data_IF_554834443607
#
_entry.id   IF_554834443607
#
_cell.length_a   1.000
_cell.length_b   1.000
_cell.length_c   1.000
_cell.angle_alpha   90.00
_cell.angle_beta   90.00
_cell.angle_gamma   90.00
#
_symmetry.space_group_name_H-M   'P 1'
#
loop_
_entity.id
_entity.type
_entity.pdbx_description
1 polymer ?
#
# COMPACT_ATOMS: atom_id res chain seq x y z
N UNK A 1 21.21 -8.80 0.45
CA UNK A 1 20.07 -8.79 -0.92
C UNK A 1 19.02 -7.57 -1.10
N UNK A 2 18.62 -6.98 -1.85
CA UNK A 2 17.51 -5.55 -2.06
C UNK A 2 16.38 -6.21 -2.72
N UNK A 3 15.68 -5.94 -2.64
CA UNK A 3 14.03 -6.52 -2.97
C UNK A 3 12.82 -5.26 -3.11
N UNK A 4 12.19 -5.19 -4.28
CA UNK A 4 11.55 -3.75 -4.78
C UNK A 4 9.70 -5.28 -4.71
N UNK A 5 9.14 -4.89 -3.60
CA UNK A 5 7.76 -5.12 -4.23
C UNK A 5 6.53 -3.78 -4.62
N UNK A 6 5.12 -4.95 -4.65
CA UNK A 6 4.26 -3.94 -4.82
C UNK A 6 3.10 -4.44 -3.78
N UNK A 7 2.49 -3.48 -3.60
CA UNK A 7 1.24 -4.15 -2.59
C UNK A 7 0.02 -3.96 -2.56
N UNK A 8 -0.62 -3.91 -2.65
CA UNK A 8 -2.18 -3.46 -1.91
C UNK A 8 -2.89 -3.55 -0.99
N UNK A 9 -3.97 -2.59 -0.37
CA UNK A 9 -4.00 -2.94 0.49
C UNK A 9 -5.81 -2.15 0.42
N UNK A 10 -6.39 -2.51 1.74
CA UNK A 10 -7.85 -1.58 2.29
C UNK A 10 -7.27 -1.11 3.61
N UNK A 11 -7.34 0.55 3.49
CA UNK A 11 -6.69 1.13 4.60
C UNK A 11 -7.39 1.61 5.82
N UNK A 12 -8.91 1.13 5.59
CA UNK A 12 -10.33 1.16 6.73
C UNK A 12 -9.65 1.03 8.04
N UNK A 13 -8.62 0.00 7.99
CA UNK A 13 -8.19 -0.08 9.70
C UNK A 13 -7.07 0.36 10.03
N UNK A 14 -6.37 1.04 9.12
CA UNK A 14 -5.24 1.27 9.79
C UNK A 14 -5.27 3.06 9.64
N UNK A 15 -4.39 3.33 10.67
CA UNK A 15 -3.77 4.73 10.89
C UNK A 15 -2.78 5.36 9.85
N UNK A 16 -2.98 5.18 8.54
CA UNK A 16 -1.88 5.27 7.35
C UNK A 16 -1.23 3.93 7.31
N UNK A 17 -0.20 4.55 6.29
CA UNK A 17 0.68 3.72 5.50
C UNK A 17 1.82 3.79 6.60
N UNK A 18 2.24 4.58 6.84
CA UNK A 18 3.72 5.26 7.72
C UNK A 18 3.60 4.54 9.00
N UNK A 19 4.58 3.59 10.16
CA UNK A 19 4.71 3.17 10.94
C UNK A 19 4.56 4.18 12.21
N UNK A 20 3.54 4.54 13.06
CA UNK A 20 3.53 5.08 14.01
C UNK A 20 3.45 4.49 15.64
N UNK A 21 3.77 4.99 16.49
CA UNK A 21 3.79 4.72 18.10
C UNK A 21 1.98 4.15 18.51
N UNK A 22 1.65 3.21 18.65
CA UNK A 22 0.44 2.87 19.15
C UNK A 22 -0.78 2.79 18.44
N UNK A 23 -0.38 2.60 16.90
CA UNK A 23 -1.41 2.51 15.79
C UNK A 23 -0.71 1.38 14.87
N UNK A 24 -2.31 0.80 14.55
CA UNK A 24 -1.75 -0.13 13.16
C UNK A 24 -1.38 0.71 12.12
N UNK A 25 -0.63 0.04 11.40
CA UNK A 25 0.12 0.90 10.02
C UNK A 25 0.22 0.01 8.77
N UNK A 26 0.45 0.51 7.70
CA UNK A 26 0.16 -0.65 7.04
C UNK A 26 2.06 -1.01 6.66
N UNK A 27 2.76 -0.07 7.00
CA UNK A 27 4.53 -0.49 6.94
C UNK A 27 4.83 -1.62 8.27
N UNK A 28 4.25 -1.37 9.28
CA UNK A 28 4.09 -2.08 10.91
C UNK A 28 4.00 -3.52 10.19
N UNK A 29 2.77 -3.37 9.58
CA UNK A 29 2.25 -5.13 9.17
C UNK A 29 3.34 -5.89 7.89
N UNK A 30 3.67 -4.95 6.97
CA UNK A 30 4.78 -5.77 5.78
C UNK A 30 5.89 -5.66 6.95
N UNK A 31 6.45 -4.94 7.63
CA UNK A 31 7.87 -5.51 8.25
C UNK A 31 7.45 -6.69 9.05
N UNK A 32 6.84 -6.90 9.97
CA UNK A 32 6.75 -7.79 10.64
C UNK A 32 6.34 -9.22 10.12
N UNK A 33 5.29 -8.90 9.00
CA UNK A 33 4.92 -10.13 7.88
C UNK A 33 6.70 -10.73 7.17
N UNK A 34 7.62 -9.17 7.00
CA UNK A 34 8.78 -9.48 6.22
C UNK A 34 10.02 -10.45 7.57
N UNK A 35 9.90 -10.08 8.53
CA UNK A 35 10.52 -10.41 9.65
C UNK A 35 10.25 -11.84 10.05
N UNK A 36 9.09 -12.32 9.79
CA UNK A 36 8.55 -13.71 10.05
C UNK A 36 8.85 -14.81 8.85
N UNK A 37 9.94 -14.00 8.19
CA UNK A 37 9.80 -15.07 6.42
C UNK A 37 11.62 -14.75 6.89
N UNK A 38 12.23 -13.62 7.23
CA UNK A 38 13.88 -13.64 7.28
C UNK A 38 14.11 -12.42 8.04
N UNK A 39 15.30 -12.29 7.97
CA UNK A 39 15.82 -10.91 8.39
C UNK A 39 15.99 -10.02 7.92
N UNK A 40 14.58 -8.45 8.00
CA UNK A 40 14.85 -7.43 7.84
C UNK A 40 16.38 -6.47 8.37
N UNK A 41 16.66 -5.90 7.38
CA UNK A 41 18.11 -5.13 7.72
C UNK A 41 18.00 -3.56 8.10
N UNK A 42 16.74 -3.33 7.58
CA UNK A 42 16.45 -1.78 8.34
C UNK A 42 14.77 -1.85 7.79
N UNK A 43 14.17 -0.72 8.32
CA UNK A 43 13.27 -0.60 7.93
C UNK A 43 12.94 -0.03 6.33
N UNK A 44 11.65 -0.78 5.80
CA UNK A 44 11.22 -1.03 4.33
C UNK A 44 11.33 0.93 4.05
N UNK A 45 11.26 0.71 2.99
CA UNK A 45 11.18 2.28 2.06
C UNK A 45 10.20 2.15 1.40
N UNK A 46 8.93 3.12 1.25
CA UNK A 46 7.70 3.44 0.00
C UNK A 46 7.77 4.30 -1.21
N UNK A 47 7.12 4.34 -1.65
CA UNK A 47 6.93 4.83 -2.96
C UNK A 47 6.34 6.52 -2.41
N UNK A 48 5.10 6.08 -1.61
CA UNK A 48 4.51 7.23 -1.31
C UNK A 48 3.47 7.01 0.19
N UNK A 49 3.41 8.01 0.76
CA UNK A 49 2.49 8.16 2.47
C UNK A 49 1.15 8.14 1.79
N UNK A 50 0.50 7.38 2.69
CA UNK A 50 -0.95 7.18 2.84
C UNK A 50 -1.79 8.08 3.79
N UNK A 51 -2.57 8.18 4.17
CA UNK A 51 -3.25 9.08 5.16
C UNK A 51 -4.13 7.59 5.70
N UNK A 52 -4.64 8.27 7.18
CA UNK A 52 -5.43 7.04 7.69
C UNK A 52 -6.80 6.87 6.70
N UNK A 53 -7.48 5.45 6.30
CA UNK A 53 -8.51 4.91 5.57
C UNK A 53 -8.40 4.98 4.29
N UNK A 54 -7.22 5.39 3.89
CA UNK A 54 -6.88 5.25 2.09
C UNK A 54 -6.17 4.31 1.86
N UNK A 55 -6.89 3.63 0.70
CA UNK A 55 -6.63 2.70 -0.03
C UNK A 55 -5.34 2.48 -0.99
N UNK A 56 -4.79 1.91 -1.07
CA UNK A 56 -3.88 1.10 -2.62
C UNK A 56 -4.48 -0.15 -3.08
N UNK A 57 -3.57 0.23 -4.39
CA UNK A 57 -3.88 -0.84 -5.71
C UNK A 57 -2.44 -1.26 -6.02
N UNK A 58 -1.15 -0.14 -5.62
CA UNK A 58 -0.09 -0.41 -6.28
C UNK A 58 0.74 0.31 -5.66
N UNK A 59 1.13 0.25 -3.86
CA UNK A 59 2.23 1.09 -3.01
C UNK A 59 3.52 0.13 -3.54
N UNK A 60 4.32 0.90 -3.88
CA UNK A 60 5.69 -0.06 -4.32
C UNK A 60 6.53 0.09 -2.64
N UNK A 61 7.29 -0.10 -1.98
CA UNK A 61 8.61 -0.77 -1.15
C UNK A 61 9.23 -1.32 -2.00
N UNK A 62 10.48 -1.29 -1.26
CA UNK A 62 11.87 -1.57 -1.00
C UNK A 62 12.50 -2.13 0.52
N UNK A 63 13.00 -3.24 0.50
CA UNK A 63 13.28 -3.99 1.84
C UNK A 63 14.32 -4.24 1.30
N UNK A 64 15.58 -4.72 2.46
CA UNK A 64 16.71 -5.17 2.35
C UNK A 64 16.61 -7.09 3.57
N UNK A 65 17.25 -7.74 3.28
CA UNK A 65 17.80 -8.67 3.75
C UNK A 65 18.81 -9.47 3.10
N UNK A 66 19.69 -10.45 4.56
CA UNK A 66 20.33 -11.36 4.47
C UNK A 66 20.25 -12.63 4.21
N UNK A 67 18.97 -12.88 4.09
CA UNK A 67 19.31 -14.25 4.01
C UNK A 67 18.62 -14.60 2.48
N UNK A 68 19.21 -15.45 1.86
CA UNK A 68 19.28 -16.00 0.59
C UNK A 68 18.02 -17.33 0.13
N UNK A 69 16.24 -16.72 -0.12
CA UNK A 69 15.79 -17.03 -0.35
C UNK A 69 15.15 -16.85 -1.68
N UNK A 70 14.35 -17.98 -2.10
CA UNK A 70 13.74 -17.25 -3.69
C UNK A 70 12.60 -16.35 -3.68
N UNK A 71 12.48 -15.74 -4.38
CA UNK A 71 11.26 -14.39 -4.63
C UNK A 71 10.07 -15.54 -4.50
N UNK A 72 9.48 -16.75 -4.78
CA UNK A 72 8.64 -17.09 -4.43
C UNK A 72 8.27 -17.59 -3.22
N UNK A 73 9.57 -18.04 -2.34
CA UNK A 73 9.44 -18.07 -0.87
C UNK A 73 9.29 -16.84 -0.33
N UNK A 74 10.00 -15.72 -0.65
CA UNK A 74 9.80 -14.41 0.01
C UNK A 74 7.92 -14.01 0.15
N UNK A 75 7.51 -13.89 -1.52
CA UNK A 75 6.06 -13.54 -1.49
C UNK A 75 5.26 -14.38 -0.95
N UNK A 76 5.33 -15.87 -0.94
CA UNK A 76 4.50 -16.58 -0.02
C UNK A 76 4.25 -16.69 1.13
N UNK A 77 5.93 -16.62 1.82
CA UNK A 77 5.72 -16.46 3.01
C UNK A 77 5.23 -14.98 3.52
N UNK A 78 5.40 -13.91 2.89
CA UNK A 78 5.41 -12.52 3.28
C UNK A 78 3.89 -12.40 3.45
N UNK A 79 2.76 -12.73 2.12
CA UNK A 79 1.70 -12.78 2.31
C UNK A 79 0.69 -13.69 3.22
N UNK A 80 1.27 -15.14 3.37
CA UNK A 80 0.65 -15.99 4.71
C UNK A 80 0.95 -15.39 6.14
N UNK A 81 1.91 -14.64 6.24
CA UNK A 81 1.95 -13.63 7.84
C UNK A 81 1.16 -12.11 7.85
N UNK A 82 0.35 -11.83 6.48
CA UNK A 82 0.11 -10.11 6.14
C UNK A 82 -1.17 -10.63 6.98
N UNK A 83 -2.32 -9.45 7.21
CA UNK A 83 -3.43 -9.50 7.43
C UNK A 83 -4.18 -9.81 5.98
N UNK A 84 -5.71 -10.34 6.03
CA UNK A 84 -6.80 -9.94 5.18
C UNK A 84 -6.58 -8.82 4.37
N UNK A 85 -6.54 -8.14 5.11
CA UNK A 85 -6.59 -6.23 4.71
C UNK A 85 -4.93 -5.95 3.55
N UNK A 86 -4.29 -6.86 3.47
CA UNK A 86 -2.77 -6.21 2.71
C UNK A 86 -2.58 -7.56 2.36
N UNK A 87 -1.79 -7.34 0.86
CA UNK A 87 -1.40 -8.19 0.47
C UNK A 87 -0.54 -7.52 -1.08
N UNK A 88 1.11 -8.13 -1.00
CA UNK A 88 2.03 -7.92 -1.68
C UNK A 88 1.72 -9.13 -2.74
N UNK A 89 1.51 -8.51 -3.69
CA UNK A 89 0.76 -8.85 -5.41
C UNK A 89 2.46 -9.06 -6.57
N UNK A 90 3.50 -8.41 -5.95
CA UNK A 90 4.97 -8.63 -6.65
C UNK A 90 5.84 -8.24 -5.68
N UNK A 91 6.86 -9.39 -6.53
CA UNK A 91 8.62 -8.95 -5.56
C UNK A 91 9.44 -9.31 -6.68
N UNK A 92 10.11 -8.49 -7.08
CA UNK A 92 11.78 -8.69 -7.56
C UNK A 92 12.92 -8.48 -6.87
N UNK A 93 14.13 -8.53 -7.10
CA UNK A 93 15.10 -8.01 -6.91
C UNK A 93 15.20 -6.80 -7.46
N UNK A 94 16.60 -6.30 -6.68
CA UNK A 94 16.62 -4.77 -7.10
C UNK A 94 18.04 -4.09 -6.98
N UNK A 95 18.25 -3.30 -8.11
CA UNK A 95 19.80 -2.76 -7.47
C UNK A 95 20.08 -2.03 -6.23
N UNK A 96 21.13 -2.40 -5.51
CA UNK A 96 21.66 -1.97 -4.04
C UNK A 96 21.39 -0.25 -3.83
N UNK A 97 21.47 0.13 -5.27
CA UNK A 97 21.32 1.81 -4.76
C UNK A 97 19.46 2.42 -5.44
N UNK A 98 18.47 1.27 -5.56
CA UNK A 98 17.17 1.62 -6.01
C UNK A 98 16.63 2.32 -4.55
N UNK A 99 15.79 3.24 -4.54
CA UNK A 99 14.95 3.41 -3.47
C UNK A 99 13.54 4.05 -4.03
N UNK A 100 12.65 3.32 -3.27
CA UNK A 100 10.99 3.19 -3.44
C UNK A 100 10.74 4.62 -3.81
N UNK A 101 11.39 5.47 -2.99
CA UNK A 101 10.49 6.61 -2.22
C UNK A 101 11.13 8.01 -3.78
N UNK A 102 12.95 7.68 -3.75
CA UNK A 102 13.44 8.76 -4.84
C UNK A 102 13.20 8.10 -6.28
N UNK A 103 12.87 7.03 -6.19
CA UNK A 103 13.38 6.66 -8.17
C UNK A 103 11.58 6.54 -8.35
N UNK A 104 10.77 7.22 -7.30
CA UNK A 104 9.37 7.13 -7.90
C UNK A 104 9.13 8.11 -9.16
N UNK A 105 8.49 7.99 -10.41
CA UNK A 105 8.85 8.77 -11.46
C UNK A 105 7.52 9.23 -11.70
N UNK A 106 6.28 8.53 -11.00
CA UNK A 106 4.67 8.54 -11.05
C UNK A 106 4.42 8.17 -9.80
N UNK A 107 3.29 8.96 -9.07
CA UNK A 107 1.77 8.35 -8.00
C UNK A 107 0.91 8.97 -8.89
N UNK A 108 -0.27 7.57 -8.64
CA UNK A 108 -1.32 8.00 -9.30
C UNK A 108 -2.56 7.68 -8.16
N UNK A 109 -3.57 8.99 -8.26
CA UNK A 109 -4.19 9.28 -7.34
C UNK A 109 -5.67 9.00 -7.35
N UNK A 110 -6.91 8.03 -6.96
CA UNK A 110 -8.45 8.19 -7.78
C UNK A 110 -8.88 8.50 -6.25
N UNK A 111 -9.96 9.62 -6.59
CA UNK A 111 -10.63 9.48 -5.46
C UNK A 111 -12.53 9.55 -6.37
N UNK A 112 -13.07 8.19 -5.78
CA UNK A 112 -14.17 7.99 -6.61
C UNK A 112 -15.38 8.36 -5.33
N UNK A 113 -16.24 9.04 -6.45
CA UNK A 113 -17.37 9.97 -6.17
C UNK A 113 -18.56 8.90 -6.43
N UNK A 114 -19.60 8.72 -5.37
CA UNK A 114 -20.46 7.97 -6.07
C UNK A 114 -21.92 9.39 -6.48
N UNK A 115 -22.51 9.42 -6.67
CA UNK A 115 -23.69 10.55 -7.65
C UNK A 115 -24.57 9.42 -7.47
N UNK A 116 -25.89 9.22 -6.47
CA UNK A 116 -27.15 8.52 -6.10
C UNK A 116 -27.88 8.71 -5.15
N UNK A 117 -29.18 8.25 -5.30
CA UNK A 117 -29.91 8.86 -4.13
C UNK A 117 -30.11 7.91 -2.87
N UNK A 118 -29.75 7.04 -3.18
CA UNK A 118 -29.00 6.18 -2.07
C UNK A 118 -27.80 5.33 -1.74
N UNK A 119 -27.55 4.93 -0.78
CA UNK A 119 -26.35 4.98 -0.40
C UNK A 119 -25.77 3.68 -0.79
N UNK A 120 -24.23 3.41 -1.36
CA UNK A 120 -24.23 2.34 -1.82
C UNK A 120 -23.18 1.41 -1.10
N UNK A 121 -24.42 0.40 -0.21
CA UNK A 121 -23.73 -0.42 0.97
C UNK A 121 -22.49 -0.88 0.89
N UNK A 122 -22.41 -1.65 0.03
CA UNK A 122 -20.84 -2.46 -0.88
C UNK A 122 -19.68 -1.66 -1.03
N UNK A 123 -20.17 -0.47 -1.80
CA UNK A 123 -18.98 0.60 -1.98
C UNK A 123 -18.71 1.45 -0.63
N UNK A 124 -19.17 1.46 0.76
CA UNK A 124 -19.38 2.41 1.30
C UNK A 124 -18.11 3.27 2.18
N UNK A 125 -17.23 2.62 2.22
CA UNK A 125 -15.89 2.50 2.41
C UNK A 125 -14.80 2.82 1.63
N UNK A 126 -15.44 2.96 -0.17
CA UNK A 126 -14.35 3.05 -1.33
C UNK A 126 -15.09 4.18 -1.97
N UNK A 127 -16.01 4.75 -1.55
CA UNK A 127 -16.38 6.21 -2.40
C UNK A 127 -17.11 7.33 -1.43
N UNK A 128 -16.93 8.71 -1.99
CA UNK A 128 -17.69 9.22 -1.36
C UNK A 128 -18.86 9.20 -1.97
N UNK A 129 -19.98 9.74 -1.08
CA UNK A 129 -21.48 9.83 -1.43
C UNK A 129 -21.87 11.28 -1.41
N UNK A 130 -22.28 11.43 -3.00
CA UNK A 130 -22.42 12.80 -2.91
C UNK A 130 -24.27 12.62 -3.19
N UNK A 131 -24.98 13.87 -2.73
CA UNK A 131 -26.21 13.10 -3.12
C UNK A 131 -26.86 14.33 -4.56
N UNK A 132 -26.12 15.51 -4.80
CA UNK A 132 -26.16 16.47 -5.88
C UNK A 132 -25.26 16.12 -6.62
N UNK A 133 -25.81 16.36 -7.96
CA UNK A 133 -25.39 15.97 -9.40
C UNK A 133 -23.44 17.06 -9.32
N UNK A 134 -23.03 16.36 -9.69
CA UNK A 134 -21.64 17.02 -10.19
C UNK A 134 -21.36 17.30 -11.40
N UNK A 135 -20.68 18.94 -11.41
CA UNK A 135 -20.12 19.49 -12.73
C UNK A 135 -18.96 18.99 -13.44
N UNK A 136 -18.48 17.96 -13.79
CA UNK A 136 -17.53 17.35 -13.97
C UNK A 136 -16.66 18.04 -14.81
N UNK A 137 -17.21 19.22 -15.74
CA UNK A 137 -16.53 20.03 -16.94
C UNK A 137 -16.46 20.99 -16.04
N UNK A 138 -16.73 21.78 -15.35
CA UNK A 138 -16.22 22.51 -14.51
C UNK A 138 -15.10 22.29 -13.49
N UNK A 139 -15.31 20.98 -12.74
CA UNK A 139 -14.43 20.55 -12.01
C UNK A 139 -13.20 20.17 -13.01
N UNK A 140 -13.24 19.84 -14.01
CA UNK A 140 -11.80 19.78 -15.09
C UNK A 140 -11.04 21.13 -15.31
N UNK A 141 -11.62 22.00 -15.22
CA UNK A 141 -11.45 23.37 -15.60
C UNK A 141 -10.42 24.52 -14.76
N UNK A 142 -10.56 23.88 -13.21
CA UNK A 142 -9.80 24.58 -12.34
C UNK A 142 -8.65 23.92 -11.82
#
# INVERSE_FOLDING_TARGET
>A
MKFVGACEYDGSSFSGFQSQKNAQSVQGALEKAISSVGRLTNSINYSGRTDAGVHSLGQVFDFESVDCRTLEQWLRGINSALPDSVSVTSLQEAPKDFHSRFDAIKRTYAYIIYTGSTRPIFLKDYVFCQKNNIDIDLMQNE
#
